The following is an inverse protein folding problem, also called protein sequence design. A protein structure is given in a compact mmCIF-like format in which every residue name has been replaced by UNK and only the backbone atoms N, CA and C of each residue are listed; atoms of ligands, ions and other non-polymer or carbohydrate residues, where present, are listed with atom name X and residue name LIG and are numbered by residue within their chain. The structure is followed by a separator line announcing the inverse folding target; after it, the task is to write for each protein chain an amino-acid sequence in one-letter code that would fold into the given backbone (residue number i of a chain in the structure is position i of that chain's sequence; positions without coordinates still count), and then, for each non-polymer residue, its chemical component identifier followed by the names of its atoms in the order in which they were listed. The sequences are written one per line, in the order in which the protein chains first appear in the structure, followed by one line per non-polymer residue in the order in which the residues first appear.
data_IF_592761003570
#
_entry.id   IF_592761003570
#
_cell.length_a   1.000
_cell.length_b   1.000
_cell.length_c   1.000
_cell.angle_alpha   90.00
_cell.angle_beta   90.00
_cell.angle_gamma   90.00
#
_symmetry.space_group_name_H-M   'P 1'
#
loop_
_entity.id
_entity.type
_entity.pdbx_description
1 polymer ?
#
# COMPACT_ATOMS: atom_id res chain seq x y z
N UNK A 1 21.75 -18.97 -61.82
CA UNK A 1 22.15 -17.74 -60.10
C UNK A 1 21.38 -18.10 -59.29
N UNK A 2 20.35 -18.17 -59.67
CA UNK A 2 19.31 -18.45 -57.82
C UNK A 2 20.37 -19.28 -57.21
N UNK A 3 20.84 -20.25 -56.61
CA UNK A 3 21.66 -20.74 -55.74
C UNK A 3 22.51 -19.78 -54.82
N UNK A 4 22.99 -18.58 -55.54
CA UNK A 4 23.01 -17.30 -54.77
C UNK A 4 22.24 -16.43 -53.66
N UNK A 5 21.20 -16.19 -53.93
CA UNK A 5 20.10 -15.40 -53.45
C UNK A 5 20.04 -15.81 -52.17
N UNK A 6 19.72 -17.34 -51.84
CA UNK A 6 19.62 -18.17 -50.92
C UNK A 6 20.07 -18.13 -49.85
N UNK A 7 21.45 -18.32 -50.26
CA UNK A 7 22.58 -18.06 -48.93
C UNK A 7 22.50 -16.46 -48.51
N UNK A 8 22.24 -15.40 -48.98
CA UNK A 8 22.16 -14.30 -48.05
C UNK A 8 21.19 -13.75 -47.69
N UNK A 9 19.93 -14.36 -48.16
CA UNK A 9 18.92 -14.56 -47.14
C UNK A 9 18.74 -15.05 -45.98
N UNK A 10 19.22 -15.76 -45.67
CA UNK A 10 20.09 -16.81 -44.58
C UNK A 10 20.63 -15.97 -43.63
N UNK A 11 21.99 -15.57 -44.23
CA UNK A 11 22.65 -14.61 -43.45
C UNK A 11 22.51 -13.82 -42.84
N UNK A 12 21.01 -12.39 -43.64
CA UNK A 12 20.06 -11.71 -43.07
C UNK A 12 19.55 -12.20 -41.98
N UNK A 13 18.83 -12.92 -41.95
CA UNK A 13 18.19 -13.78 -40.49
C UNK A 13 18.98 -13.37 -39.49
N UNK A 14 19.98 -14.11 -39.36
CA UNK A 14 21.34 -14.20 -38.89
C UNK A 14 21.16 -13.04 -37.55
N UNK A 15 21.57 -12.15 -38.24
CA UNK A 15 22.14 -10.80 -38.08
C UNK A 15 20.60 -9.86 -37.30
N UNK A 16 19.41 -10.31 -36.97
CA UNK A 16 18.38 -9.38 -36.72
C UNK A 16 17.87 -9.40 -35.41
N UNK A 17 18.48 -10.64 -34.54
CA UNK A 17 17.60 -10.57 -33.17
C UNK A 17 18.89 -10.86 -32.05
N UNK A 18 19.63 -9.72 -31.47
CA UNK A 18 20.04 -9.73 -30.31
C UNK A 18 19.17 -9.05 -29.50
N UNK A 19 17.69 -8.57 -29.88
CA UNK A 19 16.89 -7.73 -29.23
C UNK A 19 15.73 -9.02 -28.49
N UNK A 20 16.54 -10.19 -27.84
CA UNK A 20 15.85 -11.44 -27.23
C UNK A 20 16.23 -12.08 -26.41
N UNK A 21 17.30 -11.21 -25.69
CA UNK A 21 18.06 -12.16 -24.08
C UNK A 21 17.29 -10.69 -23.21
N UNK A 22 16.33 -11.73 -22.50
CA UNK A 22 16.06 -10.84 -21.27
C UNK A 22 17.13 -9.98 -20.32
N UNK A 23 17.61 -9.13 -20.30
CA UNK A 23 18.66 -8.27 -19.63
C UNK A 23 18.62 -8.54 -18.36
N UNK A 24 19.34 -9.26 -17.41
CA UNK A 24 19.15 -9.33 -15.69
C UNK A 24 19.79 -8.14 -15.23
N UNK A 25 19.25 -7.11 -14.42
CA UNK A 25 19.37 -6.22 -13.15
C UNK A 25 21.23 -7.05 -12.80
N UNK A 26 22.12 -5.83 -13.65
CA UNK A 26 23.55 -6.12 -13.39
C UNK A 26 24.22 -4.47 -13.37
N UNK A 27 24.73 -4.51 -11.79
CA UNK A 27 24.63 -2.97 -11.41
C UNK A 27 26.57 -2.80 -12.48
N UNK A 28 27.49 -3.71 -13.29
CA UNK A 28 28.21 -3.14 -13.63
C UNK A 28 27.73 -2.83 -15.13
N UNK A 29 26.34 -2.86 -15.49
CA UNK A 29 25.84 -2.41 -16.88
C UNK A 29 25.63 -0.72 -16.83
N UNK A 30 26.01 -0.07 -17.43
CA UNK A 30 25.89 1.31 -17.46
C UNK A 30 24.89 1.65 -19.00
N UNK A 31 23.99 1.76 -18.82
CA UNK A 31 22.45 1.87 -20.27
C UNK A 31 21.51 2.08 -19.25
N UNK A 32 20.55 1.60 -20.30
CA UNK A 32 18.77 1.55 -19.50
C UNK A 32 18.83 0.48 -18.63
N UNK A 33 18.77 1.14 -16.70
CA UNK A 33 18.60 0.13 -16.12
C UNK A 33 17.43 -0.81 -16.06
N UNK A 34 17.70 -1.93 -15.89
CA UNK A 34 16.46 -3.18 -15.90
C UNK A 34 16.19 -3.40 -14.35
N UNK A 35 15.09 -3.05 -13.87
CA UNK A 35 14.61 -2.80 -12.54
C UNK A 35 14.09 -4.08 -12.12
N UNK A 36 14.50 -4.26 -10.63
CA UNK A 36 13.54 -5.63 -9.87
C UNK A 36 12.15 -5.16 -9.70
N UNK A 37 11.88 -4.03 -9.25
CA UNK A 37 10.87 -3.82 -9.29
C UNK A 37 10.84 -1.90 -9.32
N UNK A 38 9.76 -1.40 -9.42
CA UNK A 38 9.32 0.21 -9.26
C UNK A 38 7.44 0.51 -8.30
N UNK A 39 7.93 1.17 -7.82
CA UNK A 39 6.34 1.95 -7.30
C UNK A 39 6.16 3.57 -7.51
N UNK A 40 5.56 4.10 -8.19
CA UNK A 40 5.17 5.25 -8.99
C UNK A 40 3.80 5.80 -8.25
N UNK A 41 4.21 6.98 -6.93
CA UNK A 41 3.61 7.98 -5.88
C UNK A 41 3.18 9.27 -6.74
N UNK A 42 2.22 9.97 -5.77
CA UNK A 42 1.87 11.08 -6.65
C UNK A 42 3.14 12.32 -5.93
N UNK A 43 4.26 12.04 -5.43
CA UNK A 43 5.52 13.16 -5.46
C UNK A 43 6.89 12.65 -5.70
N UNK A 44 6.66 11.31 -6.26
CA UNK A 44 7.95 11.30 -6.64
C UNK A 44 8.02 9.40 -7.04
N UNK A 45 8.94 8.56 -7.05
CA UNK A 45 8.35 7.14 -7.35
C UNK A 45 9.61 6.46 -6.70
N UNK A 46 9.88 5.42 -6.53
CA UNK A 46 10.61 4.23 -5.64
C UNK A 46 11.24 3.25 -6.96
N UNK A 47 12.73 3.07 -6.98
CA UNK A 47 12.94 1.68 -7.78
C UNK A 47 13.95 1.03 -7.02
N UNK A 48 13.90 -0.74 -7.14
CA UNK A 48 14.72 -1.47 -7.07
C UNK A 48 15.62 -1.57 -8.00
N UNK A 49 17.42 -1.62 -7.59
CA UNK A 49 17.94 -1.97 -8.49
C UNK A 49 19.17 -3.04 -7.50
N UNK A 50 20.48 -3.43 -8.62
CA UNK A 50 21.56 -3.86 -7.77
C UNK A 50 22.48 -3.00 -8.08
N UNK A 51 23.29 -3.46 -6.42
CA UNK A 51 24.13 -2.62 -6.20
C UNK A 51 25.48 -3.61 -6.10
N UNK A 52 26.75 -3.18 -6.35
CA UNK A 52 27.71 -4.37 -5.52
C UNK A 52 28.51 -3.44 -4.64
N UNK A 53 27.67 -2.59 -3.93
CA UNK A 53 28.35 -1.94 -2.99
C UNK A 53 28.45 -0.41 -2.81
N UNK A 54 28.69 0.21 -4.12
CA UNK A 54 28.77 1.50 -4.40
C UNK A 54 27.58 2.34 -5.45
N UNK A 55 26.37 1.59 -5.46
CA UNK A 55 25.54 2.22 -5.93
C UNK A 55 24.71 2.93 -5.29
N UNK A 56 24.27 4.36 -5.66
CA UNK A 56 23.69 5.28 -4.85
C UNK A 56 23.19 6.38 -5.75
N UNK A 57 22.19 7.52 -5.21
CA UNK A 57 21.02 7.77 -6.48
C UNK A 57 21.83 8.78 -7.37
N UNK A 58 23.01 9.38 -7.15
CA UNK A 58 24.05 10.19 -8.32
C UNK A 58 24.31 9.41 -9.31
N UNK A 59 24.79 7.86 -9.21
CA UNK A 59 24.93 6.66 -10.14
C UNK A 59 23.50 6.97 -11.15
N UNK A 60 22.85 7.59 -11.15
CA UNK A 60 21.90 7.56 -12.30
C UNK A 60 21.14 9.10 -12.74
N UNK A 61 20.59 8.99 -13.99
CA UNK A 61 20.17 9.51 -14.93
C UNK A 61 18.62 9.30 -14.57
N UNK A 62 17.30 10.34 -14.93
CA UNK A 62 16.48 10.04 -15.30
C UNK A 62 16.03 10.97 -16.42
N UNK A 63 16.09 10.00 -17.74
CA UNK A 63 15.65 10.91 -18.87
C UNK A 63 13.87 11.01 -19.02
N UNK A 64 13.68 12.41 -19.32
CA UNK A 64 12.37 12.70 -20.05
C UNK A 64 11.42 13.12 -20.52
N UNK A 65 10.79 12.23 -21.25
CA UNK A 65 10.16 12.52 -22.44
C UNK A 65 8.69 13.26 -22.00
N UNK A 66 8.81 14.69 -22.27
CA UNK A 66 7.36 15.42 -22.17
C UNK A 66 6.46 14.94 -23.75
N UNK A 67 4.95 14.05 -23.34
CA UNK A 67 4.37 14.27 -24.12
C UNK A 67 2.95 15.11 -23.98
N UNK A 68 2.17 15.82 -24.83
CA UNK A 68 1.16 16.29 -25.35
C UNK A 68 0.13 15.24 -25.53
N UNK A 69 -1.09 14.62 -24.50
CA UNK A 69 -2.24 14.02 -25.03
C UNK A 69 -3.37 14.89 -25.60
N UNK A 70 -4.23 14.03 -26.68
CA UNK A 70 -5.17 14.58 -27.20
C UNK A 70 -6.51 15.64 -26.38
N UNK A 71 -6.15 15.42 -25.15
CA UNK A 71 -7.21 16.10 -24.21
C UNK A 71 -6.53 17.55 -24.17
N UNK A 72 -5.18 17.63 -23.88
CA UNK A 72 -4.50 18.61 -23.67
C UNK A 72 -3.45 18.60 -22.50
N UNK A 73 -3.68 17.11 -21.64
CA UNK A 73 -2.93 17.04 -20.71
C UNK A 73 -1.76 16.72 -20.90
N UNK A 74 -0.56 17.00 -19.97
CA UNK A 74 0.54 16.70 -19.91
C UNK A 74 0.66 15.35 -19.47
N UNK A 75 1.46 14.41 -20.14
CA UNK A 75 1.97 13.16 -19.69
C UNK A 75 3.44 13.53 -19.62
N UNK A 76 4.32 12.63 -19.13
CA UNK A 76 6.24 12.58 -19.06
C UNK A 76 6.02 11.01 -18.71
N UNK A 77 6.96 10.39 -19.54
CA UNK A 77 7.46 9.27 -19.50
C UNK A 77 8.93 9.03 -19.08
N UNK A 78 9.14 8.37 -17.94
CA UNK A 78 11.10 8.17 -17.56
C UNK A 78 11.43 7.30 -17.77
N UNK A 79 12.82 7.39 -18.20
CA UNK A 79 13.50 6.47 -18.17
C UNK A 79 14.74 6.41 -17.48
N UNK A 80 15.16 5.94 -16.54
CA UNK A 80 15.90 5.26 -15.42
C UNK A 80 17.35 5.20 -16.08
N UNK A 81 18.36 5.76 -16.17
CA UNK A 81 19.71 5.23 -16.94
C UNK A 81 20.97 5.32 -15.86
N UNK A 82 21.54 4.04 -15.59
CA UNK A 82 22.77 4.17 -14.88
C UNK A 82 23.52 4.94 -15.50
N UNK A 83 24.38 5.75 -15.48
CA UNK A 83 25.69 6.76 -15.69
C UNK A 83 26.91 6.27 -15.84
N UNK A 84 26.99 4.90 -14.76
CA UNK A 84 28.51 4.60 -14.84
C UNK A 84 28.13 3.13 -14.11
N UNK A 85 29.39 2.05 -14.37
CA UNK A 85 29.18 0.97 -13.73
C UNK A 85 29.29 0.78 -11.92
N UNK A 86 28.36 -0.38 -10.84
CA UNK A 86 29.13 -0.18 -10.09
C UNK A 86 30.56 -1.33 -9.97
N UNK A 87 31.52 -0.93 -10.16
CA UNK A 87 32.47 -1.69 -10.10
C UNK A 87 33.26 -1.86 -8.43
N UNK A 88 32.68 -1.88 -7.61
CA UNK A 88 32.67 -2.53 -5.94
C UNK A 88 32.72 -4.06 -6.06
N UNK A 89 33.72 -4.38 -5.00
CA UNK A 89 34.03 -5.59 -5.07
C UNK A 89 32.60 -6.11 -3.97
N UNK A 90 31.92 -5.66 -3.48
CA UNK A 90 30.74 -6.35 -2.56
C UNK A 90 30.02 -7.60 -3.42
N UNK A 91 29.47 -8.24 -2.67
CA UNK A 91 28.04 -9.32 -3.47
C UNK A 91 27.30 -8.53 -3.69
N UNK A 92 26.41 -8.52 -5.11
CA UNK A 92 25.29 -8.18 -5.30
C UNK A 92 24.37 -8.06 -4.55
N UNK A 93 23.77 -6.65 -4.03
CA UNK A 93 22.55 -6.76 -3.44
C UNK A 93 21.71 -6.19 -4.21
N UNK A 94 20.39 -6.03 -3.37
CA UNK A 94 19.17 -4.98 -3.52
C UNK A 94 19.10 -3.90 -3.12
N UNK A 95 18.92 -2.65 -3.47
CA UNK A 95 18.68 -1.46 -2.67
C UNK A 95 17.95 -0.46 -3.57
N UNK A 96 16.85 0.28 -2.81
CA UNK A 96 15.67 1.40 -3.06
C UNK A 96 16.84 2.60 -3.20
N UNK A 97 15.92 3.61 -4.89
CA UNK A 97 16.69 4.38 -4.95
C UNK A 97 15.26 5.17 -5.07
N UNK A 98 14.88 6.65 -4.47
CA UNK A 98 13.66 7.27 -4.37
C UNK A 98 13.99 8.76 -5.63
N UNK A 99 12.79 8.68 -6.59
CA UNK A 99 13.25 10.05 -6.97
C UNK A 99 11.79 11.07 -6.86
N UNK A 100 12.15 11.99 -6.42
CA UNK A 100 11.10 13.03 -6.50
C UNK A 100 10.96 14.11 -7.25
N UNK A 101 9.39 14.58 -7.67
CA UNK A 101 9.12 14.87 -9.29
C UNK A 101 9.44 16.14 -9.13
N UNK A 102 9.74 16.99 -7.99
CA UNK A 102 9.95 18.57 -7.84
C UNK A 102 11.10 18.89 -7.53
N UNK A 103 11.90 18.18 -6.45
CA UNK A 103 13.43 18.11 -6.45
C UNK A 103 14.19 17.79 -7.47
N UNK A 104 13.90 16.47 -8.09
CA UNK A 104 14.95 16.05 -8.71
C UNK A 104 15.01 15.75 -10.40
N UNK A 105 13.67 16.25 -10.22
CA UNK A 105 12.76 16.27 -11.92
C UNK A 105 12.25 17.63 -12.27
N UNK A 106 12.25 18.68 -11.49
CA UNK A 106 11.98 20.01 -11.94
C UNK A 106 10.37 20.39 -12.33
N UNK A 107 9.68 18.97 -11.84
CA UNK A 107 8.03 18.77 -12.28
C UNK A 107 7.17 19.70 -11.32
N UNK A 108 5.87 20.73 -12.17
CA UNK A 108 5.38 21.20 -10.48
C UNK A 108 3.82 21.18 -11.63
N UNK A 109 3.11 20.85 -11.00
CA UNK A 109 1.55 21.23 -11.28
C UNK A 109 1.01 19.94 -11.34
N UNK A 110 -0.34 20.17 -12.39
CA UNK A 110 -0.40 18.83 -12.88
C UNK A 110 -0.22 18.18 -13.91
N UNK A 111 0.03 17.22 -13.89
CA UNK A 111 0.04 16.50 -15.26
C UNK A 111 0.21 14.82 -14.58
N UNK A 112 0.38 13.62 -15.43
CA UNK A 112 0.11 12.32 -15.47
C UNK A 112 1.91 12.02 -15.69
N UNK A 113 2.42 10.54 -15.11
CA UNK A 113 3.69 10.02 -15.56
C UNK A 113 3.37 9.08 -15.70
N UNK A 114 4.81 8.15 -16.22
CA UNK A 114 4.89 6.71 -16.44
C UNK A 114 5.98 6.33 -16.32
N UNK A 115 6.62 4.77 -16.22
CA UNK A 115 8.38 5.16 -16.25
C UNK A 115 7.95 3.47 -16.73
N UNK A 116 9.73 3.70 -17.91
CA UNK A 116 9.44 3.22 -19.74
C UNK A 116 10.74 1.73 -19.11
N UNK A 117 11.24 1.66 -18.08
CA UNK A 117 11.94 0.80 -17.73
C UNK A 117 11.52 -0.86 -17.76
N UNK A 118 12.57 -1.65 -18.23
CA UNK A 118 12.24 -3.11 -17.98
C UNK A 118 12.08 -3.40 -16.71
N UNK A 119 11.43 -4.20 -16.06
CA UNK A 119 11.01 -4.53 -15.22
C UNK A 119 11.43 -6.49 -15.08
N UNK A 120 12.64 -6.88 -14.38
CA UNK A 120 12.97 -8.10 -14.30
C UNK A 120 12.15 -9.07 -13.33
N UNK A 121 11.02 -10.19 -13.62
CA UNK A 121 10.54 -10.86 -12.37
C UNK A 121 11.82 -11.93 -11.69
N UNK A 122 12.04 -11.35 -11.00
CA UNK A 122 12.81 -12.05 -9.67
C UNK A 122 11.76 -12.74 -8.76
N UNK A 123 11.89 -14.03 -8.87
CA UNK A 123 10.97 -15.13 -8.10
C UNK A 123 11.54 -15.12 -6.81
N UNK A 124 12.10 -14.18 -5.92
CA UNK A 124 12.32 -14.30 -4.55
C UNK A 124 11.97 -13.02 -3.53
N UNK A 125 10.26 -13.75 -2.95
CA UNK A 125 9.35 -13.21 -2.71
C UNK A 125 9.72 -12.13 -1.71
N UNK A 126 10.65 -12.58 -0.46
CA UNK A 126 11.14 -11.89 0.96
C UNK A 126 11.77 -11.21 0.67
N UNK A 127 12.45 -10.23 -0.62
CA UNK A 127 12.86 -8.98 -1.25
C UNK A 127 12.38 -8.27 -2.27
N UNK A 128 10.76 -8.16 -1.99
CA UNK A 128 10.00 -7.26 -2.77
C UNK A 128 10.00 -5.86 -2.60
N UNK A 129 9.77 -4.89 -2.70
CA UNK A 129 9.48 -3.67 -2.77
C UNK A 129 8.05 -3.77 -1.70
N UNK A 130 6.99 -4.89 -1.75
CA UNK A 130 5.60 -5.17 -1.26
C UNK A 130 6.55 -5.68 0.00
N UNK A 131 7.68 -7.03 0.61
CA UNK A 131 7.70 -7.72 1.19
C UNK A 131 8.95 -6.74 2.34
N UNK A 132 9.27 -5.67 1.75
CA UNK A 132 10.08 -4.62 2.47
C UNK A 132 9.25 -3.54 3.14
N UNK A 133 7.99 -3.17 2.32
CA UNK A 133 7.11 -2.14 2.49
C UNK A 133 6.33 -3.04 4.35
N UNK A 134 5.63 -4.37 3.81
CA UNK A 134 5.49 -4.74 4.58
C UNK A 134 6.60 -5.30 5.88
N UNK A 135 7.84 -5.40 6.09
CA UNK A 135 8.88 -5.56 6.71
C UNK A 135 8.89 -4.27 7.69
N UNK A 136 8.79 -2.62 6.93
CA UNK A 136 8.16 -1.84 7.74
C UNK A 136 7.29 -1.40 8.27
N UNK A 137 5.87 -2.14 7.97
CA UNK A 137 4.67 -1.99 8.12
C UNK A 137 3.51 -3.12 9.04
N UNK A 138 4.52 -4.22 9.11
CA UNK A 138 4.08 -5.25 10.07
C UNK A 138 4.81 -5.15 11.29
N UNK A 139 4.06 -5.10 12.46
CA UNK A 139 5.77 -4.69 14.62
C UNK A 139 5.71 -5.89 15.13
N UNK A 140 6.97 -6.40 15.26
CA UNK A 140 7.94 -7.85 15.82
C UNK A 140 9.04 -8.05 14.99
N UNK A 141 10.10 -8.38 15.12
CA UNK A 141 10.31 -8.68 16.83
C UNK A 141 11.43 -7.26 17.05
N UNK A 142 11.04 -7.40 18.18
CA UNK A 142 12.03 -6.21 19.29
C UNK A 142 13.50 -7.49 19.07
N UNK A 143 14.50 -7.09 18.56
CA UNK A 143 15.70 -7.78 19.02
C UNK A 143 15.75 -8.23 20.84
N UNK A 144 16.13 -9.16 20.90
CA UNK A 144 16.34 -9.18 22.30
C UNK A 144 18.08 -9.45 22.49
N UNK A 145 18.83 -8.13 23.09
CA UNK A 145 20.11 -8.37 23.03
C UNK A 145 19.95 -8.75 24.28
N UNK A 146 20.90 -10.31 24.43
CA UNK A 146 21.92 -10.27 25.50
C UNK A 146 23.45 -9.79 24.85
N UNK A 147 24.16 -8.68 26.27
CA UNK A 147 25.06 -8.00 26.07
C UNK A 147 26.71 -8.73 25.81
N UNK A 148 27.50 -8.49 24.55
CA UNK A 148 28.41 -9.26 24.67
C UNK A 148 29.36 -7.95 23.41
N UNK A 149 30.37 -6.81 23.70
CA UNK A 149 31.09 -6.50 23.17
C UNK A 149 32.27 -7.20 22.32
N UNK A 150 32.30 -7.18 21.36
CA UNK A 150 33.80 -5.99 21.15
C UNK A 150 33.50 -5.08 20.26
N UNK A 151 34.05 -4.57 20.38
CA UNK A 151 33.99 -2.92 19.01
C UNK A 151 35.74 -3.00 18.60
N UNK A 152 35.76 -2.12 17.39
CA UNK A 152 34.98 -1.31 16.65
C UNK A 152 35.22 -1.36 15.38
N UNK A 153 33.93 -1.15 14.44
CA UNK A 153 34.27 -0.72 13.40
C UNK A 153 33.24 0.67 12.74
N UNK A 154 33.76 1.61 12.32
CA UNK A 154 33.38 2.63 12.24
C UNK A 154 32.31 2.79 10.80
N UNK A 155 30.98 3.42 11.58
CA UNK A 155 29.66 3.84 10.90
C UNK A 155 29.76 4.65 9.43
N UNK A 156 30.18 4.03 8.55
CA UNK A 156 30.06 4.88 7.35
C UNK A 156 28.29 5.56 7.25
N UNK A 157 28.69 6.81 7.58
CA UNK A 157 27.33 7.67 7.35
C UNK A 157 26.47 7.45 5.43
N UNK A 158 25.67 6.21 5.95
CA UNK A 158 24.62 6.08 4.72
C UNK A 158 23.27 7.11 5.15
N UNK A 159 22.93 7.55 4.06
CA UNK A 159 22.15 8.90 4.08
C UNK A 159 20.73 9.01 4.88
N UNK A 160 20.96 9.85 6.01
CA UNK A 160 19.44 10.38 6.43
C UNK A 160 18.89 10.86 6.01
N UNK A 161 18.81 11.65 5.33
CA UNK A 161 17.40 12.24 4.12
C UNK A 161 16.65 11.01 3.52
N UNK A 162 17.41 9.98 3.35
CA UNK A 162 16.58 8.80 2.32
C UNK A 162 15.07 8.30 3.61
N UNK A 163 15.55 8.42 4.58
CA UNK A 163 14.80 7.97 5.77
C UNK A 163 13.85 8.90 6.45
N UNK A 164 14.33 10.15 5.95
CA UNK A 164 13.78 11.13 6.51
C UNK A 164 12.40 10.94 5.32
N UNK A 165 12.83 11.56 4.69
CA UNK A 165 11.90 11.15 3.14
C UNK A 165 10.71 10.15 3.04
N UNK A 166 11.28 9.11 3.46
CA UNK A 166 10.28 7.84 3.16
C UNK A 166 9.70 7.64 4.66
N UNK A 167 10.03 8.21 5.91
CA UNK A 167 9.23 8.56 7.20
C UNK A 167 7.83 9.60 6.77
N UNK A 168 8.30 10.41 6.53
CA UNK A 168 7.44 11.64 5.99
C UNK A 168 5.91 11.20 5.39
N UNK A 169 6.60 10.49 3.86
CA UNK A 169 5.25 10.08 3.54
C UNK A 169 4.88 8.99 4.09
N UNK A 170 5.31 7.79 4.88
CA UNK A 170 4.81 7.26 5.64
C UNK A 170 4.32 7.44 6.46
N UNK A 171 4.80 8.10 7.19
CA UNK A 171 3.87 9.20 8.45
C UNK A 171 2.12 9.75 7.95
N UNK A 172 2.59 10.61 6.78
CA UNK A 172 1.25 11.29 5.89
C UNK A 172 0.40 10.05 5.40
N UNK A 173 0.60 8.90 4.87
CA UNK A 173 -0.07 7.53 4.52
C UNK A 173 -1.06 7.21 6.02
N UNK A 174 0.18 7.10 7.33
CA UNK A 174 -0.58 6.41 8.50
C UNK A 174 -1.75 7.07 9.51
N UNK A 175 -0.71 8.38 9.44
CA UNK A 175 -1.87 9.67 9.85
C UNK A 175 -3.38 9.54 8.94
N UNK A 176 -3.17 9.74 7.65
CA UNK A 176 -4.35 9.37 6.89
C UNK A 176 -5.15 8.42 6.81
N UNK A 177 -4.44 7.02 6.95
CA UNK A 177 -5.97 6.05 7.71
C UNK A 177 -5.97 5.95 8.87
N UNK A 178 -5.34 6.75 9.92
CA UNK A 178 -5.60 7.19 11.54
C UNK A 178 -7.29 7.66 11.12
N UNK A 179 -6.47 9.05 10.52
CA UNK A 179 -8.19 9.66 10.20
C UNK A 179 -9.51 9.04 9.29
N UNK A 180 -9.28 8.28 8.31
CA UNK A 180 -10.36 7.60 7.83
C UNK A 180 -10.76 6.63 9.02
N UNK A 181 -9.92 5.98 9.55
CA UNK A 181 -10.69 5.08 10.65
C UNK A 181 -11.10 5.57 11.76
N UNK A 182 -10.67 7.06 11.98
CA UNK A 182 -11.43 8.02 13.30
C UNK A 182 -12.81 8.44 12.51
N UNK A 183 -12.77 9.31 11.61
CA UNK A 183 -13.97 9.11 10.66
C UNK A 183 -15.24 8.35 10.81
N UNK A 184 -14.50 6.74 10.27
CA UNK A 184 -15.39 6.04 9.98
C UNK A 184 -16.34 5.68 11.59
N UNK A 185 -15.30 5.85 12.86
CA UNK A 185 -15.62 5.50 14.07
C UNK A 185 -16.47 6.63 14.61
N UNK A 186 -16.63 7.80 14.54
CA UNK A 186 -17.31 9.21 14.44
C UNK A 186 -18.56 8.71 13.94
N UNK A 187 -18.74 8.23 12.40
CA UNK A 187 -20.32 7.90 12.05
C UNK A 187 -20.74 7.00 12.27
N UNK A 188 -19.99 5.77 13.05
CA UNK A 188 -21.08 4.79 13.86
C UNK A 188 -21.34 4.50 14.96
N UNK A 189 -20.80 5.89 15.79
CA UNK A 189 -21.61 6.51 17.20
C UNK A 189 -22.49 7.63 16.58
N UNK A 190 -22.24 8.27 15.60
CA UNK A 190 -23.28 9.07 15.51
C UNK A 190 -24.72 8.27 14.49
N UNK A 191 -24.32 7.42 13.82
CA UNK A 191 -25.46 6.06 13.45
C UNK A 191 -26.23 5.57 14.56
N UNK A 192 -25.33 5.32 15.49
CA UNK A 192 -26.10 5.04 17.02
C UNK A 192 -26.58 6.12 17.60
N UNK A 193 -26.30 7.30 17.97
CA UNK A 193 -26.88 8.09 18.58
C UNK A 193 -28.64 8.56 17.57
N UNK A 194 -28.40 8.56 16.43
CA UNK A 194 -29.79 8.51 15.74
C UNK A 194 -30.68 7.49 15.45
N UNK A 195 -29.91 6.24 15.92
CA UNK A 195 -31.02 4.70 16.52
C UNK A 195 -31.17 5.08 17.71
N UNK A 196 -30.99 5.53 18.83
CA UNK A 196 -31.75 5.65 20.27
C UNK A 196 -32.34 6.88 19.97
N UNK A 197 -32.17 7.69 19.31
CA UNK A 197 -33.32 9.26 19.41
C UNK A 197 -34.30 9.11 18.56
N UNK A 198 -34.19 7.83 17.80
CA UNK A 198 -35.74 7.65 17.06
C UNK A 198 -35.90 6.38 18.16
N UNK A 199 -35.96 5.58 19.46
CA UNK A 199 -36.47 5.44 20.19
C UNK A 199 -37.06 5.85 21.44
N UNK A 200 -36.41 7.13 21.47
CA UNK A 200 -36.69 7.94 22.87
C UNK A 200 -35.76 7.97 23.74
N UNK A 201 -34.52 6.90 23.46
CA UNK A 201 -34.03 6.94 24.76
C UNK A 201 -32.74 8.00 24.91
N UNK A 202 -33.43 8.69 25.60
CA UNK A 202 -32.80 10.01 25.92
C UNK A 202 -30.87 9.60 26.70
N UNK A 203 -30.85 8.99 27.83
CA UNK A 203 -29.74 8.66 28.84
C UNK A 203 -28.79 8.14 27.65
N UNK A 204 -29.27 6.43 26.70
CA UNK A 204 -28.04 6.22 25.42
C UNK A 204 -27.60 7.34 24.63
N UNK A 205 -28.37 8.42 24.34
CA UNK A 205 -28.00 9.63 23.64
C UNK A 205 -26.92 10.55 24.27
N UNK A 206 -27.05 10.76 25.23
CA UNK A 206 -26.48 11.27 26.29
C UNK A 206 -25.12 10.86 26.38
N UNK A 207 -24.70 9.60 27.10
CA UNK A 207 -23.71 8.55 27.07
C UNK A 207 -22.94 8.74 25.48
N UNK A 208 -23.92 8.36 24.32
CA UNK A 208 -22.76 8.25 23.30
C UNK A 208 -22.64 9.29 22.87
N UNK A 209 -23.41 11.03 23.00
CA UNK A 209 -22.78 12.16 22.81
C UNK A 209 -21.28 12.55 23.70
N UNK A 210 -21.40 12.29 24.88
CA UNK A 210 -19.95 11.94 25.55
C UNK A 210 -18.71 11.43 24.71
N UNK A 211 -19.03 10.12 24.15
CA UNK A 211 -18.43 9.28 23.86
C UNK A 211 -17.85 10.10 22.16
N UNK A 212 -19.14 10.55 21.71
CA UNK A 212 -18.28 11.13 20.41
C UNK A 212 -17.73 12.50 20.53
N UNK A 213 -18.00 13.14 21.67
CA UNK A 213 -17.32 14.36 21.69
C UNK A 213 -15.70 14.22 22.20
N UNK A 214 -15.50 12.67 22.88
CA UNK A 214 -14.37 12.13 23.45
C UNK A 214 -13.25 11.94 22.01
N UNK A 215 -14.04 11.34 21.15
CA UNK A 215 -13.29 11.20 19.56
C UNK A 215 -13.27 12.17 18.66
N UNK A 216 -14.04 12.99 18.57
CA UNK A 216 -14.11 14.34 18.08
C UNK A 216 -12.64 15.15 18.46
N UNK A 217 -12.67 15.07 20.03
CA UNK A 217 -11.27 15.50 20.71
C UNK A 217 -10.04 14.97 20.64
N UNK A 218 -9.74 14.03 20.13
CA UNK A 218 -8.17 13.13 19.96
C UNK A 218 -7.97 13.41 18.90
N UNK A 219 -6.63 13.97 18.95
CA UNK A 219 -5.92 14.21 17.73
C UNK A 219 -5.33 12.76 16.66
N UNK A 220 -5.61 12.94 15.84
CA UNK A 220 -5.70 12.17 14.40
C UNK A 220 -4.46 10.95 14.46
N UNK A 221 -3.14 11.22 15.19
CA UNK A 221 -2.15 10.58 15.46
C UNK A 221 -2.05 9.82 16.87
N UNK A 222 -3.41 10.36 17.49
CA UNK A 222 -3.60 9.23 19.18
C UNK A 222 -4.47 8.18 18.74
N UNK A 223 -5.03 8.45 17.35
CA UNK A 223 -6.10 7.23 17.34
C UNK A 223 -5.36 5.64 17.15
N UNK A 224 -5.81 4.52 17.77
CA UNK A 224 -5.05 3.21 17.55
C UNK A 224 -5.25 2.62 15.76
N UNK A 225 -3.83 1.92 15.27
CA UNK A 225 -3.83 1.03 14.42
C UNK A 225 -4.60 -0.14 14.91
N UNK A 226 -4.91 -0.87 14.10
CA UNK A 226 -5.80 -2.69 13.92
C UNK A 226 -3.68 -2.90 14.14
N UNK A 227 -3.86 -3.90 15.06
CA UNK A 227 -2.88 -4.87 15.55
C UNK A 227 -2.60 -5.74 14.51
N UNK A 228 -1.15 -5.93 14.32
CA UNK A 228 -0.39 -6.58 13.15
C UNK A 228 -0.65 -8.08 12.64
N UNK A 229 -1.03 -8.73 13.51
CA UNK A 229 -1.93 -10.17 13.07
C UNK A 229 -3.33 -9.77 13.36
N UNK A 230 -3.73 -10.58 12.21
CA UNK A 230 -5.44 -10.61 12.48
C UNK A 230 -5.89 -11.59 13.25
N UNK A 231 -6.25 -10.81 14.74
CA UNK A 231 -5.81 -11.98 15.97
C UNK A 231 -6.90 -13.08 16.02
N UNK A 232 -6.45 -14.47 15.43
CA UNK A 232 -7.32 -15.46 15.89
C UNK A 232 -8.16 -15.30 16.87
N UNK A 233 -7.76 -14.75 18.29
CA UNK A 233 -8.89 -14.67 19.48
C UNK A 233 -10.08 -14.74 19.23
N UNK A 234 -10.77 -16.08 19.27
CA UNK A 234 -12.19 -16.06 19.24
C UNK A 234 -13.01 -14.67 20.40
N UNK A 235 -13.65 -14.27 19.92
CA UNK A 235 -14.57 -12.84 20.11
C UNK A 235 -15.27 -13.33 21.54
N UNK A 236 -14.56 -12.87 22.88
CA UNK A 236 -15.57 -12.86 23.35
C UNK A 236 -17.27 -12.95 23.26
N UNK A 237 -18.08 -13.74 23.44
CA UNK A 237 -19.40 -13.45 22.92
C UNK A 237 -19.99 -12.57 23.90
N UNK A 238 -19.37 -12.32 25.21
CA UNK A 238 -19.91 -11.55 26.09
C UNK A 238 -19.44 -10.15 26.29
N UNK A 239 -18.12 -9.71 24.80
CA UNK A 239 -18.13 -8.66 25.03
C UNK A 239 -19.13 -6.86 25.06
N UNK A 240 -18.59 -5.96 25.19
CA UNK A 240 -19.64 -5.24 25.61
C UNK A 240 -19.84 -4.50 24.67
N UNK A 241 -21.16 -3.72 24.26
CA UNK A 241 -21.27 -2.91 23.01
C UNK A 241 -20.81 -1.57 23.25
N UNK A 242 -19.96 -1.50 22.08
CA UNK A 242 -19.26 0.07 21.65
C UNK A 242 -17.77 0.18 21.00
N UNK A 243 -16.88 1.06 21.06
CA UNK A 243 -16.44 1.44 20.40
C UNK A 243 -15.03 -0.13 20.24
N UNK A 244 -14.39 -0.66 19.31
CA UNK A 244 -13.30 -1.53 19.20
C UNK A 244 -11.86 -0.95 19.26
N UNK A 245 -11.24 -0.60 20.01
CA UNK A 245 -9.70 0.07 19.94
C UNK A 245 -8.93 -1.25 20.06
N UNK A 246 -7.70 -1.45 19.92
CA UNK A 246 -7.98 -0.99 18.36
C UNK A 246 -8.81 -1.87 17.70
N UNK A 247 -8.69 -0.77 16.32
CA UNK A 247 -9.75 -2.19 15.43
C UNK A 247 -9.03 -3.40 15.19
N UNK A 248 -10.35 -4.33 14.83
CA UNK A 248 -9.91 -5.70 14.65
C UNK A 248 -9.96 -5.61 13.23
N UNK A 249 -8.99 -6.51 12.48
CA UNK A 249 -9.19 -6.42 10.95
C UNK A 249 -9.61 -8.20 11.47
N UNK A 250 -10.68 -8.54 10.45
CA UNK A 250 -11.08 -9.34 9.36
C UNK A 250 -11.24 -9.75 8.09
N UNK A 251 -10.43 -10.89 7.47
CA UNK A 251 -11.00 -11.73 6.18
C UNK A 251 -12.42 -11.38 5.92
N UNK A 252 -13.31 -11.57 4.94
CA UNK A 252 -13.97 -11.63 4.48
C UNK A 252 -14.87 -11.45 2.83
N UNK A 253 -15.42 -12.48 2.63
CA UNK A 253 -15.98 -12.53 1.34
C UNK A 253 -17.37 -11.79 1.28
N UNK A 254 -17.16 -10.46 0.60
CA UNK A 254 -18.80 -9.60 0.02
C UNK A 254 -19.35 -10.29 -1.08
N UNK A 255 -20.39 -10.28 -0.82
CA UNK A 255 -21.61 -10.08 -2.36
C UNK A 255 -22.34 -9.28 -2.20
N UNK A 256 -21.86 -8.11 -3.51
CA UNK A 256 -21.96 -6.76 -3.99
C UNK A 256 -23.37 -6.60 -4.41
N UNK A 257 -24.19 -6.82 -4.18
CA UNK A 257 -26.04 -6.88 -4.86
C UNK A 257 -26.26 -5.48 -5.63
N UNK A 258 -25.77 -4.37 -5.23
CA UNK A 258 -26.00 -2.85 -5.70
C UNK A 258 -24.80 -2.32 -5.00
N UNK A 259 -24.64 -0.57 -6.10
CA UNK A 259 -23.24 -0.02 -5.24
C UNK A 259 -23.69 0.53 -3.50
N UNK A 260 -22.84 0.15 -3.20
CA UNK A 260 -22.31 0.28 -1.58
C UNK A 260 -22.55 1.99 -0.88
N UNK A 261 -22.88 1.91 -0.13
CA UNK A 261 -22.99 3.41 0.63
C UNK A 261 -22.73 3.16 1.86
N UNK A 262 -22.51 4.23 3.16
CA UNK A 262 -22.57 4.18 4.39
C UNK A 262 -23.65 4.45 5.21
N UNK A 263 -23.66 3.37 6.15
CA UNK A 263 -24.64 2.83 6.98
C UNK A 263 -25.64 1.66 6.35
N UNK A 264 -24.81 1.11 4.73
CA UNK A 264 -25.23 -0.38 4.42
C UNK A 264 -25.00 -1.49 4.94
N UNK A 265 -25.56 -2.58 5.18
CA UNK A 265 -25.00 -4.14 5.55
C UNK A 265 -24.45 -4.70 4.60
N UNK A 266 -23.36 -5.21 4.45
CA UNK A 266 -22.23 -6.14 3.69
C UNK A 266 -23.33 -7.18 3.83
N UNK A 267 -24.01 -8.11 2.82
CA UNK A 267 -23.89 -9.09 2.07
C UNK A 267 -22.76 -10.01 2.34
N UNK A 268 -22.12 -10.73 3.35
CA UNK A 268 -21.11 -11.49 3.19
C UNK A 268 -21.83 -13.11 3.31
N UNK A 269 -20.83 -13.72 2.85
CA UNK A 269 -21.02 -15.07 2.35
C UNK A 269 -21.01 -16.06 3.22
N UNK A 270 -21.83 -16.71 3.40
CA UNK A 270 -22.33 -17.93 4.65
C UNK A 270 -22.63 -16.91 6.03
N UNK A 271 -23.17 -15.28 5.84
CA UNK A 271 -23.97 -15.30 6.63
C UNK A 271 -25.53 -16.05 7.14
N UNK A 272 -26.08 -16.16 8.04
CA UNK A 272 -27.10 -16.60 8.76
C UNK A 272 -28.31 -15.20 8.70
N UNK A 273 -29.63 -15.78 8.46
CA UNK A 273 -30.66 -14.82 8.79
C UNK A 273 -30.31 -14.49 10.48
N UNK A 274 -29.45 -14.83 11.54
CA UNK A 274 -28.97 -14.43 12.78
C UNK A 274 -27.63 -13.85 12.66
N UNK A 275 -27.75 -13.43 11.72
CA UNK A 275 -25.81 -12.76 11.46
C UNK A 275 -24.77 -13.50 11.27
N UNK A 276 -23.14 -13.01 11.52
CA UNK A 276 -23.19 -11.90 12.04
C UNK A 276 -23.65 -10.62 11.35
N UNK A 277 -23.94 -9.21 11.98
CA UNK A 277 -24.09 -8.25 10.66
C UNK A 277 -22.81 -7.16 11.09
N UNK A 278 -22.31 -6.60 8.79
CA UNK A 278 -21.31 -5.70 9.20
C UNK A 278 -22.08 -4.49 8.44
N UNK A 279 -22.39 -3.28 8.62
CA UNK A 279 -22.80 -2.12 8.62
C UNK A 279 -21.13 -0.74 8.30
N UNK A 280 -21.50 -0.60 6.93
CA UNK A 280 -20.25 0.02 6.38
C UNK A 280 -20.32 1.16 6.70
N UNK A 281 -19.35 2.20 8.01
CA UNK A 281 -19.28 2.81 8.51
C UNK A 281 -17.61 4.26 7.40
N UNK A 282 -16.68 3.58 6.60
CA UNK A 282 -16.39 3.97 5.95
C UNK A 282 -14.96 2.93 5.17
N UNK A 283 -14.40 3.35 3.95
CA UNK A 283 -13.12 2.87 3.29
C UNK A 283 -12.76 3.73 2.75
N UNK A 284 -11.22 3.12 2.67
CA UNK A 284 -10.00 3.30 2.37
C UNK A 284 -10.28 3.74 0.60
N UNK A 285 -9.62 5.40 0.61
CA UNK A 285 -9.72 5.92 -0.63
C UNK A 285 -11.31 5.29 -1.66
N UNK A 286 -10.41 4.80 -2.87
CA UNK A 286 -11.50 5.24 -3.97
C UNK A 286 -12.63 3.37 -3.79
N UNK A 287 -11.76 2.67 -2.85
CA UNK A 287 -12.25 0.84 -3.02
C UNK A 287 -13.61 1.17 -2.99
N UNK A 288 -14.87 1.62 -3.04
CA UNK A 288 -16.08 1.74 -2.98
C UNK A 288 -16.78 1.31 -4.88
N UNK A 289 -15.84 2.46 -5.12
CA UNK A 289 -15.82 2.47 -6.61
C UNK A 289 -15.35 1.09 -7.79
N UNK A 290 -14.58 0.42 -7.08
CA UNK A 290 -14.01 -1.10 -7.48
C UNK A 290 -14.49 -2.04 -7.51
N UNK A 291 -15.57 -2.03 -5.83
CA UNK A 291 -16.53 -3.40 -5.97
C UNK A 291 -17.57 -3.07 -7.00
N UNK A 292 -17.58 -4.19 -7.90
CA UNK A 292 -18.90 -4.46 -8.67
C UNK A 292 -19.98 -4.71 -8.27
N UNK A 293 -21.24 -4.25 -8.52
CA UNK A 293 -22.43 -5.05 -8.33
C UNK A 293 -22.44 -6.43 -8.88
N UNK A 294 -22.94 -7.20 -8.86
CA UNK A 294 -23.49 -8.39 -9.46
C UNK A 294 -21.60 -9.70 -9.04
N UNK A 295 -20.50 -8.97 -8.24
CA UNK A 295 -19.66 -10.07 -7.95
C UNK A 295 -19.29 -10.18 -6.55
N UNK A 296 -18.94 -11.43 -6.64
CA UNK A 296 -18.25 -11.78 -4.86
C UNK A 296 -16.55 -10.91 -5.13
N UNK A 297 -16.17 -9.97 -3.83
CA UNK A 297 -14.93 -10.04 -3.24
C UNK A 297 -14.20 -10.16 -1.82
N UNK A 298 -12.86 -10.78 -2.15
CA UNK A 298 -12.35 -10.69 -1.10
C UNK A 298 -12.16 -9.36 -0.38
N UNK A 299 -12.23 -9.07 0.63
CA UNK A 299 -11.71 -7.77 1.48
C UNK A 299 -11.64 -8.07 2.91
N UNK A 300 -10.98 -6.48 2.84
CA UNK A 300 -10.17 -6.18 4.82
C UNK A 300 -11.08 -5.66 5.75
N UNK A 301 -11.62 -5.87 6.47
CA UNK A 301 -13.00 -5.32 7.39
C UNK A 301 -12.43 -4.77 8.46
N UNK A 302 -12.43 -3.47 9.10
CA UNK A 302 -11.76 -3.12 10.07
C UNK A 302 -12.97 -3.29 11.12
N UNK A 303 -13.31 -3.68 11.96
CA UNK A 303 -14.10 -3.58 13.14
C UNK A 303 -13.92 -2.25 13.87
N UNK A 304 -15.18 -1.17 14.11
CA UNK A 304 -14.74 -0.51 14.89
C UNK A 304 -15.89 -0.02 16.01
N UNK A 305 -16.80 -0.82 16.15
CA UNK A 305 -18.03 -0.30 16.61
C UNK A 305 -18.76 -1.55 16.84
N UNK A 306 -18.96 -2.38 18.23
CA UNK A 306 -20.06 -3.47 18.77
C UNK A 306 -21.23 -2.95 18.73
N UNK A 307 -22.10 -3.44 17.99
CA UNK A 307 -23.49 -2.43 18.07
C UNK A 307 -24.63 -3.72 19.41
N UNK A 308 -24.94 -2.28 20.00
CA UNK A 308 -25.72 -3.15 21.15
C UNK A 308 -26.95 -3.99 20.05
N UNK A 309 -27.26 -5.10 19.90
CA UNK A 309 -27.93 -6.45 19.23
C UNK A 309 -28.75 -7.54 20.07
N UNK A 310 -30.28 -7.58 19.83
CA UNK A 310 -30.66 -8.85 20.62
C UNK A 310 -29.70 -10.03 20.54
N UNK A 311 -29.79 -10.36 21.87
CA UNK A 311 -28.89 -12.03 21.67
C UNK A 311 -27.36 -11.78 21.77
N UNK A 312 -26.68 -13.08 21.50
CA UNK A 312 -24.78 -12.70 21.76
C UNK A 312 -24.93 -12.89 20.53
N UNK A 313 -25.32 -11.92 19.55
CA UNK A 313 -25.27 -12.44 17.45
C UNK A 313 -24.35 -10.87 17.72
N UNK A 314 -23.26 -11.65 16.68
CA UNK A 314 -22.28 -10.06 16.55
C UNK A 314 -22.80 -9.49 15.46
N UNK A 315 -22.65 -7.89 15.46
CA UNK A 315 -23.18 -7.09 15.08
C UNK A 315 -22.34 -5.53 15.00
N UNK A 316 -21.62 -5.43 14.04
CA UNK A 316 -20.89 -4.41 13.98
C UNK A 316 -20.64 -3.16 12.89
N UNK A 317 -20.39 -2.01 13.11
CA UNK A 317 -19.62 -0.60 12.05
C UNK A 317 -18.45 -1.41 11.95
N UNK A 318 -17.95 -1.66 10.50
CA UNK A 318 -16.86 -1.98 10.12
C UNK A 318 -16.46 -0.52 8.95
N UNK A 319 -15.35 -0.74 9.02
CA UNK A 319 -14.40 0.28 7.84
C UNK A 319 -13.27 -0.97 6.96
N UNK A 320 -13.96 -0.55 5.45
CA UNK A 320 -13.24 -1.66 4.47
C UNK A 320 -11.85 -0.66 4.12
N UNK A 321 -10.97 -1.61 4.73
CA UNK A 321 -9.58 -1.04 4.48
C UNK A 321 -8.97 -1.54 3.17
N UNK A 322 -9.26 -2.88 2.70
CA UNK A 322 -8.87 -3.38 1.11
C UNK A 322 -9.64 -4.17 0.42
N UNK A 323 -9.34 -4.44 -0.72
CA UNK A 323 -9.94 -5.78 -1.67
C UNK A 323 -8.49 -6.66 -1.17
N UNK A 324 -8.64 -8.11 -1.20
CA UNK A 324 -7.69 -9.08 -1.49
C UNK A 324 -7.51 -9.36 -3.02
N UNK A 325 -6.68 -8.54 -4.03
CA UNK A 325 -6.96 -9.56 -5.62
C UNK A 325 -6.48 -10.97 -5.12
N UNK A 326 -7.01 -11.69 -6.38
CA UNK A 326 -6.57 -13.07 -6.82
C UNK A 326 -6.02 -13.39 -8.11
#
# INVERSE_FOLDING_TARGET
MLKRLMVIALLSAFFLRPWLQAQFPDARQAGEEVLYEALLGAKGFFIVVTSNGCTEKKSFQVDTLKQKRPDGSLHYVFTVRRKAPDECKRMPERIIIHFDLEKDLGLKGRFTYSLSNQIFPAAAEDQSLYSILEKYFSPGEPEQHPEKTPAPAKPVQAESGLTTALKDELNQVSSAIKSELKQALIFAIESEIDRYRRRGDQDKVEELNQQLRKFQAMSDSEFPMPPEEPGTEEQPLLAPSGPVLPPRVIEAQIIVSQPLKLGTVLEVAGLTKSGPFYHLAGSRGDILNRLQPGRKHQVFLCLLYKREYFGQIPNYYVYLAGIKEN
#
